data_IF_143095424170
#
_entry.id   IF_143095424170
#
_cell.length_a   1.000
_cell.length_b   1.000
_cell.length_c   1.000
_cell.angle_alpha   90.00
_cell.angle_beta   90.00
_cell.angle_gamma   90.00
#
_symmetry.space_group_name_H-M   'P 1'
#
loop_
_entity.id
_entity.type
_entity.pdbx_description
1 polymer ?
#
# COMPACT_ATOMS: atom_id res chain seq x y z
N UNK A 1 23.74 17.41 -68.67
CA UNK A 1 23.73 15.95 -69.35
C UNK A 1 23.19 14.92 -68.16
N UNK A 2 22.25 14.19 -67.85
CA UNK A 2 22.14 13.90 -66.41
C UNK A 2 22.79 12.78 -66.49
N UNK A 3 23.50 12.14 -65.47
CA UNK A 3 23.83 10.25 -65.29
C UNK A 3 23.58 9.98 -63.83
N UNK A 4 22.65 9.43 -63.16
CA UNK A 4 21.76 9.05 -61.75
C UNK A 4 22.08 7.88 -62.39
N UNK A 5 22.74 7.11 -61.31
CA UNK A 5 22.69 5.35 -61.02
C UNK A 5 21.69 5.21 -60.03
N UNK A 6 20.80 4.55 -60.21
CA UNK A 6 19.91 4.00 -59.57
C UNK A 6 20.93 2.58 -58.84
N UNK A 7 20.22 2.47 -57.57
CA UNK A 7 20.66 1.37 -56.59
C UNK A 7 20.08 1.29 -55.58
N UNK A 8 18.57 0.41 -56.20
CA UNK A 8 17.66 0.17 -55.29
C UNK A 8 18.49 -0.76 -54.30
N UNK A 9 18.09 -0.42 -52.96
CA UNK A 9 17.46 -1.18 -51.91
C UNK A 9 16.34 -1.07 -51.21
N UNK A 10 15.52 -1.51 -51.63
CA UNK A 10 13.98 -1.93 -51.00
C UNK A 10 14.31 -3.02 -49.53
N UNK A 11 13.54 -2.20 -48.29
CA UNK A 11 13.54 -2.99 -47.11
C UNK A 11 13.69 -2.31 -46.53
N UNK A 12 11.83 -1.93 -46.08
CA UNK A 12 10.57 -3.05 -45.69
C UNK A 12 11.03 -3.31 -44.68
N UNK A 13 10.68 -2.12 -43.09
CA UNK A 13 10.37 -2.85 -42.10
C UNK A 13 9.81 -1.38 -41.11
N UNK A 14 8.31 -1.25 -42.15
CA UNK A 14 7.22 -0.91 -40.80
C UNK A 14 7.01 -1.78 -40.02
N UNK A 15 7.11 -1.58 -38.65
CA UNK A 15 7.29 -2.44 -37.05
C UNK A 15 7.58 -2.11 -35.92
N UNK A 16 6.05 -1.63 -35.83
CA UNK A 16 5.84 -1.46 -34.52
C UNK A 16 6.37 -0.89 -33.63
N UNK A 17 5.36 0.07 -33.74
CA UNK A 17 4.58 1.21 -32.37
C UNK A 17 4.64 -0.04 -31.27
N UNK A 18 5.28 -0.59 -30.09
CA UNK A 18 4.85 -0.81 -28.88
C UNK A 18 3.86 -0.48 -28.45
N UNK A 19 2.64 -0.23 -28.19
CA UNK A 19 1.84 0.05 -27.33
C UNK A 19 2.02 -0.72 -26.27
N UNK A 20 2.78 -0.14 -25.61
CA UNK A 20 3.30 -0.60 -23.68
C UNK A 20 2.19 -0.23 -22.90
N UNK A 21 0.84 -0.66 -23.49
CA UNK A 21 -0.26 -1.06 -22.67
C UNK A 21 0.60 -1.79 -21.20
N UNK A 22 0.99 -1.16 -20.06
CA UNK A 22 1.10 -1.75 -19.19
C UNK A 22 -0.98 -1.68 -18.79
N UNK A 23 -0.73 -3.50 -18.67
CA UNK A 23 -2.03 -3.42 -17.80
C UNK A 23 -1.57 -2.99 -16.43
N UNK A 24 -2.13 -1.88 -16.05
CA UNK A 24 -1.88 -1.57 -14.28
C UNK A 24 -2.82 -2.50 -13.93
N UNK A 25 -1.93 -3.47 -13.29
CA UNK A 25 -3.22 -4.59 -11.99
C UNK A 25 -3.55 -3.54 -11.31
N UNK A 26 -5.23 -3.74 -11.35
CA UNK A 26 -5.76 -2.59 -11.01
C UNK A 26 -5.99 -2.61 -9.30
N UNK A 27 -5.25 -1.46 -8.56
CA UNK A 27 -4.63 -1.32 -7.41
C UNK A 27 -6.46 -1.83 -6.62
N UNK A 28 -5.97 -3.07 -5.95
CA UNK A 28 -7.24 -3.75 -5.42
C UNK A 28 -7.45 -3.03 -3.87
N UNK A 29 -7.75 -1.91 -3.95
CA UNK A 29 -7.85 -0.82 -2.42
C UNK A 29 -9.50 -0.94 -2.24
N UNK A 30 -9.78 -1.70 -1.34
CA UNK A 30 -11.43 -1.93 -1.48
C UNK A 30 -11.73 -1.16 0.35
N UNK A 31 -11.99 0.44 0.46
CA UNK A 31 -12.49 0.84 1.93
C UNK A 31 -13.24 0.44 2.56
N UNK A 32 -12.97 0.38 3.86
CA UNK A 32 -13.44 -0.22 5.38
C UNK A 32 -14.29 1.37 6.08
N UNK A 33 -15.62 0.57 6.43
CA UNK A 33 -16.10 1.89 7.64
C UNK A 33 -15.58 1.42 8.33
N UNK A 34 -14.55 1.53 9.73
CA UNK A 34 -14.24 0.93 10.74
C UNK A 34 -15.32 1.41 11.91
N UNK A 35 -14.95 2.52 12.19
CA UNK A 35 -16.06 3.36 13.36
C UNK A 35 -17.45 3.16 13.12
N UNK A 36 -18.17 2.45 11.90
CA UNK A 36 -19.29 2.40 11.48
C UNK A 36 -20.22 3.58 11.45
N UNK A 37 -19.37 4.82 10.77
CA UNK A 37 -19.99 6.14 10.64
C UNK A 37 -19.76 6.34 8.81
N UNK A 38 -20.50 5.82 8.05
CA UNK A 38 -19.92 5.45 6.91
C UNK A 38 -20.31 7.06 6.10
N UNK A 39 -20.45 8.24 7.25
CA UNK A 39 -20.68 9.44 6.99
C UNK A 39 -19.57 10.31 6.95
N UNK A 40 -18.04 9.65 7.63
CA UNK A 40 -16.65 10.44 7.61
C UNK A 40 -15.61 9.85 6.72
N UNK A 41 -16.56 9.15 5.59
CA UNK A 41 -15.63 8.27 4.96
C UNK A 41 -14.99 7.11 5.15
N UNK A 42 -13.85 6.48 4.59
CA UNK A 42 -13.47 5.29 5.40
C UNK A 42 -11.86 5.46 6.23
N UNK A 43 -11.80 4.62 7.13
CA UNK A 43 -11.12 4.85 8.27
C UNK A 43 -9.41 3.84 7.76
N UNK A 44 -10.21 3.00 6.66
CA UNK A 44 -8.91 1.90 6.13
C UNK A 44 -9.01 1.75 4.47
N UNK A 45 -8.27 0.71 4.48
CA UNK A 45 -8.63 0.11 2.73
C UNK A 45 -8.02 -0.97 2.74
N UNK A 46 -8.43 -2.48 2.68
CA UNK A 46 -8.16 -3.52 2.22
C UNK A 46 -7.64 -3.64 1.03
N UNK A 47 -5.99 -4.00 0.73
CA UNK A 47 -5.54 -4.31 -0.12
C UNK A 47 -5.61 -5.85 -0.74
N UNK A 48 -6.55 -6.34 -1.45
CA UNK A 48 -6.71 -7.58 -1.78
C UNK A 48 -5.37 -8.23 -2.83
N UNK A 49 -4.57 -7.62 -2.72
CA UNK A 49 -3.46 -8.37 -3.60
C UNK A 49 -2.19 -8.59 -2.30
N UNK A 50 -2.05 -7.93 -1.65
CA UNK A 50 -1.17 -8.19 -0.83
C UNK A 50 -1.85 -8.71 0.61
N UNK A 51 -3.32 -9.06 0.70
CA UNK A 51 -3.85 -9.08 1.42
C UNK A 51 -3.62 -8.53 2.82
N UNK A 52 -3.43 -7.20 3.26
CA UNK A 52 -3.57 -6.39 4.35
C UNK A 52 -4.34 -5.25 4.37
N UNK A 53 -4.94 -4.51 5.37
CA UNK A 53 -5.42 -3.52 5.54
C UNK A 53 -4.76 -1.95 5.96
N UNK A 54 -4.44 -1.66 5.50
CA UNK A 54 -3.91 -0.02 5.60
C UNK A 54 -5.12 0.73 6.10
N UNK A 55 -3.95 1.83 7.48
CA UNK A 55 -4.80 2.96 7.55
C UNK A 55 -4.99 3.80 6.70
N UNK A 56 -6.27 4.25 6.73
CA UNK A 56 -6.09 5.60 5.69
C UNK A 56 -5.64 6.96 6.09
N UNK A 57 -5.82 6.83 7.26
CA UNK A 57 -4.90 7.92 8.24
C UNK A 57 -3.29 7.77 8.06
N UNK A 58 -2.24 7.80 7.03
CA UNK A 58 -1.14 7.39 6.84
C UNK A 58 0.01 7.69 7.89
N UNK A 59 -0.82 8.89 8.60
CA UNK A 59 0.59 9.42 9.44
C UNK A 59 -0.41 9.74 11.05
N UNK A 60 -0.57 8.61 11.83
CA UNK A 60 -1.57 8.90 12.42
C UNK A 60 -0.88 9.59 14.17
N UNK A 61 0.30 9.64 14.49
CA UNK A 61 1.01 9.91 15.04
C UNK A 61 1.16 11.18 14.94
N UNK A 62 0.72 12.22 13.96
CA UNK A 62 0.37 13.27 13.98
C UNK A 62 -0.99 13.97 14.01
N UNK A 63 -1.67 13.43 13.67
CA UNK A 63 -2.64 13.29 13.99
C UNK A 63 -3.64 13.29 15.25
N UNK A 64 -2.79 12.38 15.93
CA UNK A 64 -3.14 12.48 17.50
C UNK A 64 -2.18 13.00 18.43
N UNK A 65 -1.32 13.74 18.13
CA UNK A 65 -0.95 14.68 18.67
C UNK A 65 0.65 13.80 19.05
N UNK A 66 1.01 12.78 19.02
CA UNK A 66 2.42 11.93 19.55
C UNK A 66 3.47 12.78 19.13
N UNK A 67 3.89 12.86 17.68
CA UNK A 67 4.65 13.60 17.15
C UNK A 67 4.84 15.00 16.11
N UNK A 68 3.50 16.09 17.12
CA UNK A 68 3.21 16.63 16.15
C UNK A 68 3.92 17.78 15.54
N UNK A 69 4.86 18.10 16.75
CA UNK A 69 5.93 19.09 16.33
C UNK A 69 6.95 18.85 14.85
N UNK A 70 6.78 17.64 14.68
CA UNK A 70 8.05 16.40 13.57
C UNK A 70 7.07 15.91 12.86
N UNK A 71 5.92 16.51 12.84
CA UNK A 71 4.93 16.42 11.35
C UNK A 71 4.63 14.37 11.42
N UNK A 72 4.78 14.16 12.53
CA UNK A 72 4.40 12.41 12.81
C UNK A 72 5.77 11.41 12.72
N UNK A 73 6.66 12.39 12.52
CA UNK A 73 8.28 11.68 12.13
C UNK A 73 8.91 11.31 13.73
N UNK A 74 8.60 9.81 13.85
CA UNK A 74 9.49 9.38 14.80
C UNK A 74 10.91 8.51 14.71
N UNK A 75 11.62 8.37 15.75
CA UNK A 75 12.57 7.36 15.80
C UNK A 75 12.36 5.56 15.40
N UNK A 76 13.22 4.93 14.77
CA UNK A 76 12.58 3.76 14.59
C UNK A 76 11.91 2.82 16.14
N UNK A 77 13.07 2.95 17.02
CA UNK A 77 12.36 2.75 18.56
C UNK A 77 10.99 3.60 18.90
N UNK A 78 11.02 4.52 18.90
CA UNK A 78 9.71 5.38 19.73
C UNK A 78 8.61 5.21 18.74
N UNK A 79 8.79 4.83 17.46
CA UNK A 79 7.84 4.42 16.43
C UNK A 79 7.08 2.97 16.97
N UNK A 80 7.99 1.90 17.04
CA UNK A 80 7.62 0.57 17.80
C UNK A 80 7.25 0.37 19.20
N UNK A 81 7.97 1.51 19.65
CA UNK A 81 6.92 1.26 21.22
C UNK A 81 5.75 2.20 21.24
N UNK A 82 5.38 3.07 20.40
CA UNK A 82 4.27 3.80 19.88
C UNK A 82 3.18 2.83 20.01
N UNK A 83 3.91 2.20 18.76
CA UNK A 83 2.58 1.28 18.04
C UNK A 83 2.05 0.01 19.18
N UNK A 84 2.65 -1.04 20.05
CA UNK A 84 2.92 -1.62 20.92
C UNK A 84 2.06 -1.32 22.16
N UNK A 85 2.38 -0.08 22.86
CA UNK A 85 2.53 0.32 23.99
C UNK A 85 0.83 1.30 24.05
N UNK A 86 1.04 1.90 22.93
CA UNK A 86 -0.55 2.88 22.58
C UNK A 86 -1.71 2.63 21.53
N UNK A 87 -1.48 2.01 20.19
CA UNK A 87 -2.06 1.82 19.46
C UNK A 87 -2.69 0.46 19.52
N UNK A 88 -2.18 -0.23 19.63
CA UNK A 88 -2.36 -2.22 19.76
C UNK A 88 -2.72 -2.19 21.34
N UNK A 89 -2.12 -1.49 22.12
CA UNK A 89 -2.70 -1.50 23.65
C UNK A 89 -4.27 -0.90 23.33
N UNK A 90 -4.88 -0.27 22.92
CA UNK A 90 -5.79 0.58 22.85
C UNK A 90 -6.87 -0.24 21.94
N UNK A 91 -6.43 -1.13 20.97
CA UNK A 91 -7.13 -1.32 20.31
C UNK A 91 -7.59 -0.47 19.10
N UNK A 92 -7.42 0.12 18.62
CA UNK A 92 -7.48 1.13 17.12
C UNK A 92 -8.63 0.11 16.27
N UNK A 93 -9.72 1.06 16.33
CA UNK A 93 -11.03 0.52 15.88
C UNK A 93 -11.31 -1.05 15.55
N UNK A 94 -11.31 -1.74 16.97
CA UNK A 94 -11.16 -3.24 17.04
C UNK A 94 -9.99 -3.89 16.96
N UNK A 95 -9.09 -3.70 16.32
CA UNK A 95 -7.66 -4.32 15.94
C UNK A 95 -6.35 -3.62 16.93
N UNK A 96 -5.82 -4.87 17.51
CA UNK A 96 -4.70 -4.98 18.06
C UNK A 96 -3.65 -5.37 17.30
N UNK A 97 -3.39 -5.46 15.98
CA UNK A 97 -2.24 -6.10 14.94
C UNK A 97 -1.59 -5.04 14.22
N UNK A 98 -1.86 -3.92 14.58
CA UNK A 98 -1.48 -2.81 13.75
C UNK A 98 0.11 -2.52 13.55
N UNK A 99 0.76 -2.80 12.45
CA UNK A 99 2.11 -2.96 12.50
C UNK A 99 2.61 -1.76 11.64
N UNK A 100 4.14 -1.83 11.48
CA UNK A 100 4.72 -1.06 10.15
C UNK A 100 4.47 -1.55 9.00
N UNK A 101 4.59 -1.45 7.36
CA UNK A 101 4.87 -2.09 6.99
C UNK A 101 5.83 -3.45 6.42
N UNK A 102 5.64 -4.42 6.04
CA UNK A 102 6.37 -5.33 5.90
C UNK A 102 7.74 -4.99 4.93
N UNK A 103 8.88 -5.70 5.05
CA UNK A 103 9.37 -5.75 3.45
C UNK A 103 10.37 -6.91 3.86
N UNK A 104 10.80 -7.85 2.53
CA UNK A 104 11.31 -9.55 2.67
C UNK A 104 12.27 -9.14 1.43
N UNK A 105 13.52 -9.66 1.35
CA UNK A 105 14.58 -9.84 0.63
C UNK A 105 13.60 -10.09 -0.98
N UNK A 106 14.04 -9.42 -1.47
CA UNK A 106 13.58 -9.53 -3.21
C UNK A 106 13.86 -10.77 -3.60
N UNK A 107 14.92 -11.18 -3.71
CA UNK A 107 15.51 -12.62 -3.61
C UNK A 107 15.26 -14.06 -2.51
N UNK A 108 14.30 -13.48 -1.77
CA UNK A 108 13.56 -14.45 -0.65
C UNK A 108 14.55 -14.85 0.61
N UNK A 109 16.20 -14.72 0.04
CA UNK A 109 16.87 -14.98 1.12
C UNK A 109 17.49 -14.16 2.17
N UNK A 110 18.23 -12.76 1.84
CA UNK A 110 19.00 -12.23 2.13
C UNK A 110 18.87 -10.89 1.22
N UNK A 111 18.78 -9.58 1.95
CA UNK A 111 18.73 -8.75 2.24
C UNK A 111 20.12 -7.85 0.93
N UNK A 112 19.73 -7.58 -0.45
CA UNK A 112 20.70 -7.41 -0.98
C UNK A 112 21.02 -5.99 -1.25
N UNK A 113 21.84 -5.26 -0.66
CA UNK A 113 22.73 -3.76 -0.17
C UNK A 113 23.31 -3.11 -1.30
N UNK A 114 24.15 -4.20 -1.95
CA UNK A 114 25.02 -3.82 -2.70
C UNK A 114 24.70 -3.51 -4.10
N UNK A 115 24.57 -1.80 -4.69
CA UNK A 115 24.09 -1.52 -5.73
C UNK A 115 25.48 -1.59 -6.54
N UNK A 116 26.60 -1.93 -6.14
CA UNK A 116 27.44 -1.80 -7.51
C UNK A 116 27.40 -3.10 -8.16
N UNK A 117 27.02 -4.31 -8.18
CA UNK A 117 27.55 -5.49 -8.30
C UNK A 117 26.61 -5.18 -9.88
N UNK A 118 25.50 -4.62 -10.40
CA UNK A 118 25.41 -4.28 -11.41
C UNK A 118 24.73 -3.04 -12.30
N UNK A 119 25.45 -1.74 -12.79
CA UNK A 119 25.21 -0.84 -12.98
C UNK A 119 23.71 -0.70 -13.03
N UNK A 120 22.35 -1.64 -13.34
CA UNK A 120 21.09 -1.24 -13.27
C UNK A 120 20.56 -1.49 -12.34
N UNK A 121 20.80 -1.99 -10.85
CA UNK A 121 20.45 -3.00 -9.77
C UNK A 121 20.19 -1.96 -9.00
N UNK A 122 20.43 -0.82 -8.92
CA UNK A 122 20.11 0.12 -8.17
C UNK A 122 18.48 0.41 -8.45
N UNK A 123 18.19 0.61 -9.87
CA UNK A 123 17.09 1.63 -10.63
C UNK A 123 16.01 0.04 -10.73
N UNK A 124 16.13 -0.89 -11.05
CA UNK A 124 15.26 -1.44 -11.69
C UNK A 124 15.04 -2.49 -10.55
N UNK A 125 15.10 -2.11 -9.44
CA UNK A 125 14.27 -3.24 -8.46
C UNK A 125 14.71 -4.63 -7.85
N UNK A 126 15.83 -4.41 -8.61
CA UNK A 126 16.28 -5.97 -8.55
C UNK A 126 17.30 -6.42 -7.54
N UNK A 127 17.38 -5.43 -6.38
CA UNK A 127 17.76 -5.50 -4.86
C UNK A 127 17.05 -4.67 -4.41
N UNK A 128 17.27 -4.83 -2.60
CA UNK A 128 17.04 -4.27 -1.86
C UNK A 128 16.80 -2.65 -1.38
N UNK A 129 18.10 -2.21 -1.87
CA UNK A 129 18.62 -1.10 -1.79
C UNK A 129 18.18 -0.25 -3.42
N UNK A 130 17.49 0.51 -3.35
CA UNK A 130 17.36 1.59 -4.72
C UNK A 130 16.23 2.07 -5.13
N UNK A 131 15.61 2.17 -5.78
CA UNK A 131 14.28 2.39 -6.41
C UNK A 131 13.39 1.31 -7.42
N UNK A 132 12.57 2.25 -7.74
CA UNK A 132 11.55 0.85 -8.50
C UNK A 132 11.15 -0.47 -8.25
N UNK A 133 11.30 -0.78 -6.61
CA UNK A 133 10.70 -1.99 -6.38
C UNK A 133 9.61 -1.37 -5.79
N UNK A 134 8.49 -2.55 -6.97
CA UNK A 134 7.03 -2.35 -6.59
C UNK A 134 6.55 -3.80 -6.17
N UNK A 135 7.39 -4.81 -6.16
CA UNK A 135 7.34 -6.09 -5.45
C UNK A 135 6.38 -6.05 -4.53
N UNK A 136 5.54 -7.74 -4.65
CA UNK A 136 4.78 -7.60 -2.92
C UNK A 136 5.97 -8.17 -1.90
N UNK A 137 7.35 -7.76 -1.93
CA UNK A 137 7.98 -8.06 -0.69
C UNK A 137 8.11 -6.89 -0.12
N UNK A 138 7.77 -5.77 -0.91
CA UNK A 138 8.03 -4.17 -0.02
C UNK A 138 6.55 -4.03 0.11
N UNK A 139 5.42 -3.80 1.00
CA UNK A 139 4.44 -3.53 1.21
C UNK A 139 4.36 -1.89 0.74
N UNK A 140 5.56 -1.35 1.31
CA UNK A 140 5.41 0.60 1.26
C UNK A 140 5.94 0.36 -0.17
N UNK A 141 6.71 -0.19 -0.95
CA UNK A 141 6.67 -0.42 -2.25
C UNK A 141 6.00 -0.27 -3.21
N UNK A 142 5.02 -1.60 -2.94
CA UNK A 142 3.68 -1.86 -3.46
C UNK A 142 2.87 -0.51 -3.35
N UNK A 143 2.76 -0.45 -2.29
CA UNK A 143 1.69 1.13 -2.23
C UNK A 143 2.04 2.10 -3.40
N UNK A 144 3.19 2.49 -3.12
CA UNK A 144 3.90 3.71 -3.92
C UNK A 144 4.19 3.41 -5.40
N UNK A 145 4.23 1.96 -5.93
CA UNK A 145 4.28 2.08 -6.89
C UNK A 145 3.50 1.82 -7.74
N UNK A 146 2.70 0.10 -6.80
CA UNK A 146 1.46 0.13 -8.46
C UNK A 146 -0.08 0.47 -7.22
N UNK A 147 -0.39 1.01 -6.10
CA UNK A 147 -1.41 0.98 -5.41
C UNK A 147 -1.76 2.75 -5.81
N UNK A 148 -0.40 3.49 -5.60
CA UNK A 148 -0.67 4.97 -5.61
C UNK A 148 -0.41 5.77 -7.14
N UNK A 149 0.59 4.75 -7.60
CA UNK A 149 1.02 4.76 -9.50
C UNK A 149 2.20 6.08 -8.87
N UNK A 150 2.87 5.85 -8.22
CA UNK A 150 3.81 7.09 -8.27
C UNK A 150 5.17 6.55 -8.97
N UNK A 151 5.89 7.54 -9.90
CA UNK A 151 6.65 7.18 -10.62
C UNK A 151 7.34 7.59 -9.26
N UNK A 152 9.13 6.54 -9.62
CA UNK A 152 10.63 7.50 -9.07
C UNK A 152 11.30 8.39 -9.28
N UNK A 153 12.11 8.74 -9.00
CA UNK A 153 12.85 9.71 -9.74
C UNK A 153 13.81 9.15 -11.07
N UNK A 154 14.21 8.45 -11.56
CA UNK A 154 14.59 7.59 -12.76
C UNK A 154 13.72 5.85 -13.22
N UNK A 155 13.78 5.51 -14.57
CA UNK A 155 13.32 4.68 -14.92
C UNK A 155 14.32 3.11 -14.79
N UNK A 156 13.69 2.32 -14.86
CA UNK A 156 15.02 0.84 -15.12
C UNK A 156 15.71 1.14 -15.47
N UNK A 157 16.10 1.91 -16.39
CA UNK A 157 17.43 2.03 -17.10
C UNK A 157 18.43 3.33 -16.11
N UNK A 158 18.15 3.39 -15.60
CA UNK A 158 18.58 4.82 -14.53
C UNK A 158 18.47 6.14 -15.44
N UNK A 159 17.65 6.38 -16.29
CA UNK A 159 17.11 7.45 -17.02
C UNK A 159 16.14 8.19 -15.97
N UNK A 160 16.80 9.72 -16.02
CA UNK A 160 15.64 10.65 -15.13
C UNK A 160 13.92 10.57 -15.74
N UNK A 161 13.38 10.40 -14.57
CA UNK A 161 11.75 10.62 -14.95
C UNK A 161 11.58 11.92 -15.61
N UNK A 162 10.68 11.84 -16.53
CA UNK A 162 9.93 13.40 -17.14
C UNK A 162 8.68 13.24 -17.30
N UNK A 163 8.33 14.52 -16.83
CA UNK A 163 7.17 14.54 -15.74
C UNK A 163 6.07 14.30 -14.71
N UNK A 164 6.89 14.47 -13.85
CA UNK A 164 6.47 14.16 -12.44
C UNK A 164 7.38 12.97 -11.91
N UNK A 165 7.41 12.93 -10.31
CA UNK A 165 7.88 11.43 -9.90
C UNK A 165 7.49 11.86 -8.29
N UNK A 166 7.10 11.18 -7.76
CA UNK A 166 6.53 11.21 -6.29
C UNK A 166 5.35 11.51 -6.24
N UNK A 167 5.13 12.41 -5.22
CA UNK A 167 3.53 12.93 -5.08
C UNK A 167 3.50 14.53 -6.49
N UNK A 168 4.37 14.30 -7.30
CA UNK A 168 3.89 15.15 -8.68
C UNK A 168 4.09 14.31 -9.87
N UNK A 169 3.82 12.74 -9.74
CA UNK A 169 3.07 12.11 -10.61
C UNK A 169 2.23 12.00 -11.31
N UNK A 170 1.93 11.81 -12.55
CA UNK A 170 0.53 12.12 -13.11
C UNK A 170 -0.65 11.17 -12.66
N UNK A 171 -1.80 12.16 -12.25
CA UNK A 171 -2.81 11.26 -11.78
C UNK A 171 -2.74 11.28 -10.07
N UNK A 172 -1.88 11.80 -9.38
CA UNK A 172 -1.99 12.33 -8.09
C UNK A 172 -2.57 13.53 -7.65
N UNK A 173 -3.43 13.45 -7.04
CA UNK A 173 -4.23 14.95 -6.62
C UNK A 173 -3.29 15.06 -4.76
N UNK A 174 -3.48 16.27 -4.60
CA UNK A 174 -2.65 16.50 -2.86
C UNK A 174 -3.42 17.43 -2.60
N UNK A 175 -4.69 17.52 -1.74
CA UNK A 175 -5.09 18.51 -0.96
C UNK A 175 -4.80 18.54 0.69
N UNK A 176 -5.35 19.62 1.21
CA UNK A 176 -5.02 19.58 2.50
C UNK A 176 -3.69 19.95 2.94
N UNK A 177 -3.08 20.25 2.36
CA UNK A 177 -1.14 20.43 2.41
C UNK A 177 -0.62 21.18 3.82
N UNK A 178 0.11 20.60 4.37
CA UNK A 178 1.01 20.83 5.80
C UNK A 178 1.88 21.69 5.27
N UNK A 179 2.74 22.57 5.37
CA UNK A 179 3.89 23.05 4.50
C UNK A 179 4.24 23.23 6.12
N UNK A 180 6.05 22.58 5.93
CA UNK A 180 6.95 22.90 6.72
C UNK A 180 8.38 22.27 6.43
N UNK A 181 9.62 22.74 7.45
CA UNK A 181 10.54 21.91 7.75
C UNK A 181 11.58 22.72 6.82
N UNK A 182 12.82 22.51 6.49
CA UNK A 182 13.65 23.23 5.50
C UNK A 182 13.40 23.10 3.97
N UNK A 183 13.44 24.26 3.69
CA UNK A 183 12.24 25.09 2.46
C UNK A 183 11.13 25.07 2.19
N UNK A 184 10.90 24.95 3.60
CA UNK A 184 8.84 25.68 3.22
C UNK A 184 8.39 24.60 2.08
N UNK A 185 8.09 23.33 2.21
CA UNK A 185 8.14 22.90 1.31
C UNK A 185 6.53 21.64 1.94
N UNK A 186 5.92 20.78 1.36
CA UNK A 186 4.67 20.10 1.64
C UNK A 186 5.36 19.32 2.54
N UNK A 187 4.77 19.11 3.36
CA UNK A 187 5.81 17.73 4.52
C UNK A 187 4.29 16.55 4.66
N UNK A 188 2.97 16.97 4.39
CA UNK A 188 2.05 16.32 4.87
C UNK A 188 0.65 16.64 3.40
N UNK A 189 0.02 15.79 2.97
CA UNK A 189 -0.86 15.95 2.29
C UNK A 189 -2.29 14.76 2.05
N UNK A 190 -3.12 14.93 2.13
CA UNK A 190 -4.18 13.80 1.67
C UNK A 190 -3.95 13.86 0.29
N UNK A 191 -3.64 12.47 0.09
CA UNK A 191 -3.57 11.99 -1.20
C UNK A 191 -4.79 11.36 -1.96
N UNK A 192 -5.03 11.84 -3.53
CA UNK A 192 -5.82 11.10 -3.70
C UNK A 192 -5.59 10.29 -5.14
N UNK A 193 -5.88 9.14 -5.00
CA UNK A 193 -5.10 8.20 -6.64
C UNK A 193 -6.65 7.67 -6.87
N UNK A 194 -7.79 8.27 -8.37
CA UNK A 194 -8.95 7.52 -8.42
C UNK A 194 -10.12 7.45 -7.47
N UNK A 195 -10.54 6.52 -6.52
CA UNK A 195 -11.27 6.61 -5.49
C UNK A 195 -10.71 6.53 -4.41
N UNK A 196 -9.71 6.56 -4.23
CA UNK A 196 -8.98 6.29 -3.04
C UNK A 196 -8.45 7.46 -2.36
N UNK A 197 -8.37 7.85 -1.23
CA UNK A 197 -7.85 8.94 -0.59
C UNK A 197 -7.40 8.24 0.58
N UNK A 198 -6.09 8.60 0.98
CA UNK A 198 -5.27 8.60 2.12
C UNK A 198 -5.00 10.09 2.79
N UNK A 199 -5.37 10.14 3.91
CA UNK A 199 -5.12 11.73 4.44
C UNK A 199 -3.79 11.41 5.28
N UNK A 200 -2.95 12.93 5.44
CA UNK A 200 -1.99 13.00 6.20
C UNK A 200 -0.78 12.41 5.72
N UNK A 201 -0.38 12.09 4.09
CA UNK A 201 0.84 11.24 3.72
C UNK A 201 2.13 12.05 4.16
N UNK A 202 2.96 11.60 4.39
CA UNK A 202 3.90 12.22 4.72
C UNK A 202 4.71 12.32 2.53
N UNK A 203 4.70 13.39 2.78
CA UNK A 203 5.21 13.28 0.91
C UNK A 203 6.37 13.55 0.65
N UNK A 204 7.27 14.43 1.88
CA UNK A 204 8.60 14.36 1.99
C UNK A 204 8.90 13.55 2.68
N UNK A 205 9.69 13.52 2.88
CA UNK A 205 10.77 12.39 3.65
C UNK A 205 10.58 10.70 3.40
N UNK A 206 10.96 10.45 4.95
CA UNK A 206 10.69 8.76 4.77
C UNK A 206 9.39 7.97 5.57
N UNK A 207 9.17 6.65 4.86
CA UNK A 207 7.74 6.56 5.90
C UNK A 207 8.61 4.76 5.75
N UNK A 208 8.80 4.82 7.25
CA UNK A 208 9.42 3.37 8.08
C UNK A 208 8.63 2.34 8.15
N UNK A 209 9.72 1.06 7.45
CA UNK A 209 8.72 -0.26 7.64
C UNK A 209 9.49 -0.85 8.38
N UNK A 210 8.67 -2.29 8.92
CA UNK A 210 9.17 -2.95 9.93
C UNK A 210 10.70 -3.95 9.97
N UNK A 211 11.37 -3.67 8.99
CA UNK A 211 12.17 -4.26 8.41
C UNK A 211 13.43 -4.19 8.83
N UNK A 212 14.63 -4.71 9.58
CA UNK A 212 15.77 -4.59 9.63
C UNK A 212 16.99 -5.17 9.65
N UNK A 213 17.92 -4.98 9.38
CA UNK A 213 19.37 -5.43 9.27
C UNK A 213 20.51 -5.09 10.31
N UNK A 214 21.34 -5.70 10.21
CA UNK A 214 22.26 -6.01 10.77
C UNK A 214 23.60 -6.25 10.01
N UNK A 215 24.39 -4.91 10.15
CA UNK A 215 25.72 -4.94 9.15
C UNK A 215 25.31 -4.17 7.82
N UNK A 216 25.39 -3.00 8.06
CA UNK A 216 25.19 -2.42 6.63
C UNK A 216 26.15 -2.10 5.72
N UNK A 217 26.37 -2.32 4.95
CA UNK A 217 27.69 -1.93 3.85
C UNK A 217 27.93 -0.94 3.98
N UNK A 218 27.57 0.15 4.19
CA UNK A 218 27.76 1.85 4.19
C UNK A 218 27.94 2.12 4.97
N UNK A 219 27.46 1.63 6.89
CA UNK A 219 27.64 2.12 7.96
C UNK A 219 28.57 1.58 8.89
N UNK A 220 28.52 -0.11 8.30
CA UNK A 220 29.34 -0.55 9.57
C UNK A 220 28.43 -1.20 10.58
N UNK A 221 29.33 -1.56 11.65
CA UNK A 221 28.33 -2.14 13.00
C UNK A 221 27.64 -1.93 13.56
N UNK A 222 26.05 -2.09 13.66
CA UNK A 222 24.88 -1.82 13.77
C UNK A 222 23.63 -1.89 13.04
N UNK A 223 22.39 -2.11 13.99
CA UNK A 223 21.02 -2.23 13.35
C UNK A 223 20.26 -1.05 12.82
N UNK A 224 20.20 -1.34 11.26
CA UNK A 224 19.53 -0.18 10.83
C UNK A 224 17.71 -1.02 10.50
N UNK A 225 17.55 -0.16 10.02
CA UNK A 225 15.83 -0.11 9.49
C UNK A 225 15.60 0.18 8.28
N UNK A 226 14.60 0.02 7.82
CA UNK A 226 14.86 0.16 6.26
C UNK A 226 13.47 1.27 6.02
N UNK A 227 13.31 2.52 5.14
CA UNK A 227 12.57 3.59 5.39
C UNK A 227 12.22 3.55 3.55
N UNK A 228 11.30 3.77 3.00
CA UNK A 228 11.02 4.22 1.93
C UNK A 228 11.04 6.08 1.83
N UNK A 229 11.37 6.75 0.95
CA UNK A 229 11.27 8.08 0.55
C UNK A 229 10.02 8.21 -0.08
N UNK A 230 9.67 9.09 0.48
CA UNK A 230 8.04 9.59 -0.34
C UNK A 230 8.81 10.37 -1.77
N UNK A 231 9.69 11.28 -1.55
CA UNK A 231 10.27 12.12 -2.45
C UNK A 231 10.63 11.71 -3.91
N UNK A 232 11.06 10.62 -3.90
CA UNK A 232 11.94 9.84 -5.25
C UNK A 232 11.92 8.28 -4.97
N UNK A 233 10.88 7.76 -3.77
CA UNK A 233 10.84 5.81 -4.22
C UNK A 233 11.87 5.10 -4.01
N UNK A 234 12.82 6.18 -3.79
CA UNK A 234 14.01 5.10 -2.77
C UNK A 234 13.86 3.72 -1.81
N UNK A 235 13.61 2.91 -1.48
CA UNK A 235 14.45 1.91 -0.27
C UNK A 235 15.33 2.56 0.10
N UNK A 236 15.57 2.91 1.41
CA UNK A 236 16.73 3.42 1.88
C UNK A 236 17.19 2.43 3.32
N UNK A 237 18.27 3.02 4.34
CA UNK A 237 18.72 2.27 5.16
C UNK A 237 18.97 3.37 6.19
N UNK A 238 18.62 3.21 7.84
CA UNK A 238 18.70 4.45 8.52
C UNK A 238 18.70 3.61 10.11
N UNK A 239 20.12 4.35 10.50
CA UNK A 239 20.13 3.71 11.77
C UNK A 239 18.80 3.70 13.08
N UNK A 240 18.57 2.64 13.84
CA UNK A 240 17.91 1.95 14.72
C UNK A 240 17.35 3.07 15.82
N UNK A 241 18.36 3.51 16.06
CA UNK A 241 18.94 3.99 17.66
C UNK A 241 19.40 5.77 16.92
N UNK A 242 18.63 6.75 18.11
CA UNK A 242 19.52 8.18 17.72
C UNK A 242 20.99 8.43 17.95
N UNK A 243 21.70 8.85 17.14
CA UNK A 243 23.02 9.32 17.28
C UNK A 243 22.82 10.41 17.73
N UNK A 244 23.42 11.03 19.16
CA UNK A 244 23.28 12.03 20.18
C UNK A 244 24.80 13.01 19.22
N UNK A 245 25.05 12.54 18.12
CA UNK A 245 25.93 13.85 17.29
C UNK A 245 25.75 13.70 15.77
N UNK A 246 24.31 13.06 15.29
CA UNK A 246 24.09 12.31 13.90
C UNK A 246 22.99 13.62 13.74
N UNK A 247 22.65 13.48 12.04
CA UNK A 247 21.25 13.82 12.00
C UNK A 247 20.18 12.86 12.68
N UNK A 248 18.65 13.78 12.80
CA UNK A 248 17.70 13.25 13.66
C UNK A 248 16.92 12.12 12.41
N UNK A 249 17.12 11.08 12.34
CA UNK A 249 16.72 10.02 11.46
C UNK A 249 14.96 9.48 11.77
N UNK A 250 14.49 10.63 11.49
CA UNK A 250 12.58 10.52 11.91
C UNK A 250 12.35 10.59 11.25
N UNK A 251 11.49 9.30 10.52
CA UNK A 251 10.71 8.73 9.85
C UNK A 251 9.04 8.70 9.87
N UNK A 252 8.26 8.98 9.28
CA UNK A 252 6.93 9.02 9.61
C UNK A 252 5.65 6.79 9.50
N UNK A 253 5.33 7.28 10.33
CA UNK A 253 4.72 5.73 10.13
C UNK A 253 3.24 5.46 9.66
N UNK A 254 3.01 4.61 8.83
CA UNK A 254 2.14 4.51 7.78
C UNK A 254 1.67 3.08 8.24
N UNK A 255 0.88 2.79 9.07
CA UNK A 255 0.13 1.30 9.95
C UNK A 255 -0.45 0.97 8.61
N UNK A 256 -0.48 -0.76 8.91
CA UNK A 256 -0.93 -1.43 8.15
C UNK A 256 -1.49 -3.15 9.09
N UNK A 257 -1.98 -3.45 9.14
CA UNK A 257 -2.83 -4.95 9.52
C UNK A 257 -3.19 -6.09 8.51
N UNK A 258 -2.83 -7.15 8.88
CA UNK A 258 -2.66 -8.56 8.60
C UNK A 258 -4.01 -8.64 7.94
N UNK A 259 -4.70 -9.38 6.78
CA UNK A 259 -5.98 -9.66 6.13
C UNK A 259 -7.02 -8.14 6.49
N UNK A 260 -8.20 -8.61 6.06
CA UNK A 260 -9.33 -7.61 6.15
C UNK A 260 -9.87 -7.74 7.65
N UNK A 261 -9.82 -7.50 8.93
CA UNK A 261 -10.34 -7.37 10.11
C UNK A 261 -11.54 -6.90 10.10
N UNK A 262 -12.19 -6.41 9.10
CA UNK A 262 -13.12 -4.80 8.87
C UNK A 262 -14.19 -6.00 7.65
N UNK A 263 -14.03 -6.57 7.55
CA UNK A 263 -14.82 -7.77 6.70
C UNK A 263 -15.72 -7.93 7.84
N UNK A 264 -17.76 -7.31 7.24
CA UNK A 264 -18.39 -7.65 8.16
C UNK A 264 -18.83 -9.16 7.20
N UNK A 265 -18.68 -10.51 9.10
CA UNK A 265 -18.76 -11.63 8.96
C UNK A 265 -20.00 -11.89 8.11
N UNK A 266 -20.51 -12.55 7.26
CA UNK A 266 -21.14 -12.57 6.11
C UNK A 266 -22.97 -13.31 7.28
N UNK A 267 -23.38 -11.88 7.01
CA UNK A 267 -24.19 -12.20 7.47
C UNK A 267 -25.04 -13.41 8.32
N UNK A 268 -25.31 -13.68 9.31
CA UNK A 268 -25.87 -14.93 9.79
C UNK A 268 -27.07 -15.01 8.47
N UNK A 269 -27.45 -16.00 8.08
CA UNK A 269 -28.42 -16.10 7.01
C UNK A 269 -29.94 -15.98 7.79
N UNK A 270 -30.72 -14.61 8.20
CA UNK A 270 -32.00 -14.77 8.65
C UNK A 270 -32.65 -15.35 7.21
N UNK A 271 -33.51 -16.41 8.30
CA UNK A 271 -34.47 -16.80 7.83
C UNK A 271 -34.51 -17.53 6.50
N UNK A 272 -33.67 -18.15 5.81
CA UNK A 272 -33.56 -19.17 4.33
C UNK A 272 -34.16 -20.60 5.09
N UNK A 273 -33.43 -20.89 6.38
CA UNK A 273 -34.01 -22.41 6.93
C UNK A 273 -35.07 -21.70 7.70
N UNK A 274 -35.94 -20.50 8.13
CA UNK A 274 -37.42 -20.38 8.58
C UNK A 274 -38.33 -20.34 7.31
N UNK A 275 -38.11 -19.76 6.30
CA UNK A 275 -38.95 -19.80 4.92
C UNK A 275 -38.72 -21.23 4.22
N UNK A 276 -37.35 -21.97 4.73
CA UNK A 276 -37.65 -23.24 3.94
C UNK A 276 -38.54 -24.13 4.97
N UNK A 277 -38.21 -24.28 6.21
CA UNK A 277 -39.64 -25.00 7.02
C UNK A 277 -41.11 -24.39 6.36
N UNK A 278 -41.06 -22.87 6.93
CA UNK A 278 -42.36 -22.48 6.74
C UNK A 278 -42.90 -23.15 5.03
N UNK A 279 -42.14 -23.33 4.28
CA UNK A 279 -42.62 -23.73 2.77
C UNK A 279 -42.78 -25.22 3.27
N UNK A 280 -42.41 -26.30 3.54
CA UNK A 280 -42.31 -27.53 4.30
C UNK A 280 -43.77 -28.03 5.08
N UNK A 281 -44.14 -26.76 5.69
CA UNK A 281 -44.91 -26.75 6.84
C UNK A 281 -46.56 -26.57 6.19
N UNK A 282 -46.75 -25.57 4.94
CA UNK A 282 -47.71 -25.65 4.14
C UNK A 282 -48.41 -26.37 3.67
N UNK A 283 -46.88 -27.13 2.78
CA UNK A 283 -46.85 -28.78 1.85
C UNK A 283 -47.97 -29.77 2.79
N UNK A 284 -47.29 -29.88 3.96
CA UNK A 284 -48.09 -31.18 4.73
C UNK A 284 -49.20 -30.66 5.39
N UNK A 285 -49.49 -29.14 5.37
CA UNK A 285 -51.32 -29.12 5.83
C UNK A 285 -52.03 -29.07 4.74
N UNK A 286 -52.12 -29.13 3.41
CA UNK A 286 -52.31 -29.48 2.25
C UNK A 286 -52.39 -30.47 1.56
N UNK A 287 -51.73 -31.41 1.90
CA UNK A 287 -51.34 -33.29 1.98
C UNK A 287 -52.79 -33.79 2.61
N UNK A 288 -52.53 -33.27 4.01
CA UNK A 288 -53.55 -33.66 5.04
C UNK A 288 -55.28 -33.58 5.13
N UNK A 289 -55.27 -32.64 4.17
CA UNK A 289 -56.73 -31.92 4.13
C UNK A 289 -57.36 -32.86 2.69
N UNK A 290 -56.16 -33.49 1.77
CA UNK A 290 -56.69 -34.28 0.74
C UNK A 290 -57.08 -35.57 1.21
N UNK A 291 -56.29 -35.86 2.18
CA UNK A 291 -56.73 -37.53 2.55
C UNK A 291 -58.22 -37.59 3.49
N UNK A 292 -58.26 -36.61 4.44
CA UNK A 292 -60.11 -36.33 5.02
C UNK A 292 -60.65 -36.18 3.83
N UNK A 293 -60.84 -36.31 2.72
CA UNK A 293 -61.45 -36.18 1.57
C UNK A 293 -62.01 -36.84 0.79
N UNK A 294 -60.98 -38.08 1.35
CA UNK A 294 -61.05 -39.26 0.66
C UNK A 294 -62.29 -40.44 1.38
N UNK A 295 -62.08 -40.26 2.74
CA UNK A 295 -62.86 -40.79 3.50
C UNK A 295 -64.53 -41.28 3.55
N UNK A 296 -64.77 -40.48 3.25
CA UNK A 296 -66.65 -39.93 3.24
C UNK A 296 -67.24 -40.62 2.36
N UNK A 297 -66.86 -41.09 1.07
CA UNK A 297 -67.64 -42.00 0.31
C UNK A 297 -67.54 -43.61 0.22
N UNK A 298 -67.97 -44.32 1.01
CA UNK A 298 -68.38 -46.08 0.71
C UNK A 298 -69.99 -45.55 1.64
N UNK A 299 -70.76 -46.72 0.82
CA UNK A 299 -71.73 -46.26 1.61
C UNK A 299 -71.97 -48.07 2.41
#
# INVERSE_FOLDING_TARGET
>A
MKRWTRGQLAGGLAGMLMLMSGGHAHASLVGRDADGNAANGYEAYYDTVLDITWLADANLAYTTGVAAAEQGRMSWLDTTAWIDQTVNAAGLYGVSTWRLPSYAPVDGTSYQLDSSVTPTAYFDGTIDYGINNASTSSELGYMYYVNLGLLAWADTTGTATTGGYGFDSPGVTLDNEVTGGYYNTVQLADVTVGAVTFSQVAVHGGLWTGATVTNDPYWGSGQSAFYLTADNGQIDLDAVSYDPNGFDTRQAAWLVTDGDPFSVSAVPEPASGVLMAAGAGLFAVRARRMKKGAASQRP
#
